data_IF_223668080755
#
_entry.id   IF_223668080755
#
_cell.length_a   1.000
_cell.length_b   1.000
_cell.length_c   1.000
_cell.angle_alpha   90.00
_cell.angle_beta   90.00
_cell.angle_gamma   90.00
#
_symmetry.space_group_name_H-M   'P 1'
#
loop_
_entity.id
_entity.type
_entity.pdbx_description
1 polymer ?
#
# COMPACT_ATOMS: atom_id res chain seq x y z
N UNK A 1 -24.03 -0.40 8.48
CA UNK A 1 -23.54 -2.08 9.03
C UNK A 1 -22.50 -2.37 10.20
N UNK A 2 -23.60 -3.57 10.97
CA UNK A 2 -22.72 -3.84 11.89
C UNK A 2 -21.93 -4.96 11.29
N UNK A 3 -20.47 -5.26 11.76
CA UNK A 3 -19.29 -6.55 11.06
C UNK A 3 -19.85 -7.73 12.06
N UNK A 4 -19.48 -8.64 11.01
CA UNK A 4 -19.91 -9.94 11.63
C UNK A 4 -19.02 -10.34 13.37
N UNK A 5 -19.64 -11.49 13.50
CA UNK A 5 -18.45 -10.99 15.02
C UNK A 5 -17.26 -11.73 14.71
N UNK A 6 -16.38 -12.55 13.67
CA UNK A 6 -15.53 -12.57 13.73
C UNK A 6 -15.11 -10.90 13.01
N UNK A 7 -15.38 -10.36 12.70
CA UNK A 7 -14.90 -8.94 12.24
C UNK A 7 -14.32 -8.03 13.08
N UNK A 8 -15.39 -8.26 13.91
CA UNK A 8 -15.64 -7.40 15.41
C UNK A 8 -14.24 -7.98 15.96
N UNK A 9 -14.06 -9.89 16.40
CA UNK A 9 -13.22 -10.37 17.70
C UNK A 9 -11.76 -9.96 16.40
N UNK A 10 -11.92 -9.87 15.39
CA UNK A 10 -10.32 -9.70 14.27
C UNK A 10 -10.11 -8.15 14.81
N UNK A 11 -10.80 -7.12 14.79
CA UNK A 11 -10.47 -6.17 14.87
C UNK A 11 -10.08 -5.31 16.50
N UNK A 12 -10.85 -5.95 17.28
CA UNK A 12 -10.70 -6.10 18.70
C UNK A 12 -9.23 -6.48 18.86
N UNK A 13 -8.86 -8.00 18.33
CA UNK A 13 -7.37 -8.52 18.88
C UNK A 13 -6.57 -7.67 17.89
N UNK A 14 -7.00 -7.25 16.97
CA UNK A 14 -5.54 -6.03 15.89
C UNK A 14 -5.18 -5.11 16.83
N UNK A 15 -6.47 -4.33 17.50
CA UNK A 15 -6.37 -3.12 18.18
C UNK A 15 -5.48 -3.33 19.43
N UNK A 16 -6.03 -4.50 20.06
CA UNK A 16 -5.32 -4.77 21.68
C UNK A 16 -3.93 -4.88 21.19
N UNK A 17 -3.27 -5.69 20.24
CA UNK A 17 -2.17 -6.07 20.01
C UNK A 17 -1.37 -4.65 19.37
N UNK A 18 -1.87 -4.20 18.60
CA UNK A 18 -1.13 -3.12 18.21
C UNK A 18 -1.01 -1.62 19.39
N UNK A 19 -1.86 -1.77 20.35
CA UNK A 19 -1.88 -0.57 21.67
C UNK A 19 -0.59 -1.00 22.48
N UNK A 20 -0.34 -2.67 22.73
CA UNK A 20 0.80 -2.83 23.51
C UNK A 20 1.75 -2.75 23.16
N UNK A 21 2.05 -3.37 21.50
CA UNK A 21 3.64 -3.65 20.55
C UNK A 21 3.50 -2.31 19.66
N UNK A 22 3.80 -0.87 20.24
CA UNK A 22 3.16 0.58 19.27
C UNK A 22 4.81 0.32 18.51
N UNK A 23 5.90 -0.26 18.40
CA UNK A 23 7.05 0.02 18.31
C UNK A 23 7.83 -0.92 17.01
N UNK A 24 7.97 -2.55 17.89
CA UNK A 24 8.28 -3.74 17.34
C UNK A 24 7.49 -4.72 18.10
N UNK A 25 6.65 -5.44 16.66
CA UNK A 25 5.94 -6.24 16.59
C UNK A 25 5.93 -7.74 17.56
N UNK A 26 5.27 -8.52 18.36
CA UNK A 26 5.61 -9.86 19.18
C UNK A 26 6.28 -10.45 18.30
N UNK A 27 6.76 -11.44 18.94
CA UNK A 27 7.38 -12.43 18.40
C UNK A 27 6.22 -13.55 17.66
N UNK A 28 6.33 -14.95 16.94
CA UNK A 28 5.25 -15.23 16.90
C UNK A 28 4.84 -16.15 17.64
N UNK A 29 5.94 -16.48 18.92
CA UNK A 29 5.51 -17.35 20.08
C UNK A 29 4.42 -16.32 20.97
N UNK A 30 4.79 -14.94 21.49
CA UNK A 30 4.25 -14.04 22.00
C UNK A 30 3.23 -13.69 21.44
N UNK A 31 2.68 -13.63 19.64
CA UNK A 31 1.23 -13.42 19.25
C UNK A 31 0.69 -14.20 19.12
N UNK A 32 1.29 -15.50 19.01
CA UNK A 32 0.11 -16.58 18.96
C UNK A 32 -0.77 -17.39 20.56
N UNK A 33 -0.25 -16.85 21.93
CA UNK A 33 -0.13 -16.50 23.16
C UNK A 33 -1.42 -16.10 23.27
N UNK A 34 -0.72 -14.62 22.66
CA UNK A 34 -1.77 -13.83 23.03
C UNK A 34 -3.31 -13.27 22.20
N UNK A 35 -3.09 -13.85 21.11
CA UNK A 35 -4.00 -14.11 20.25
C UNK A 35 -5.06 -15.03 21.02
N UNK A 36 -4.43 -16.22 21.57
CA UNK A 36 -5.24 -17.19 22.26
C UNK A 36 -6.22 -17.25 23.77
N UNK A 37 -5.61 -15.84 23.87
CA UNK A 37 -5.74 -15.48 25.39
C UNK A 37 -6.87 -14.30 25.23
N UNK A 38 -6.65 -13.21 24.38
CA UNK A 38 -7.67 -12.47 24.10
C UNK A 38 -8.86 -13.56 23.53
N UNK A 39 -9.04 -14.56 22.68
CA UNK A 39 -10.25 -15.19 21.76
C UNK A 39 -11.00 -16.07 23.92
N UNK A 40 -10.17 -16.35 24.35
CA UNK A 40 -10.73 -17.34 25.55
C UNK A 40 -11.57 -16.11 26.07
N UNK A 41 -10.81 -14.48 26.49
CA UNK A 41 -11.37 -13.71 27.41
C UNK A 41 -12.82 -12.96 26.92
N UNK A 42 -13.09 -12.95 25.07
CA UNK A 42 -13.29 -12.77 24.57
C UNK A 42 -14.63 -13.65 23.89
N UNK A 43 -15.00 -14.70 24.62
CA UNK A 43 -15.26 -15.43 24.07
C UNK A 43 -16.73 -16.04 24.49
N UNK A 44 -17.25 -15.21 25.25
CA UNK A 44 -18.45 -14.71 25.90
C UNK A 44 -19.26 -13.49 25.18
N UNK A 45 -18.42 -12.87 24.43
CA UNK A 45 -19.25 -11.86 23.47
C UNK A 45 -19.15 -12.46 21.90
N UNK A 46 -18.11 -12.80 21.74
CA UNK A 46 -17.88 -12.77 20.26
C UNK A 46 -17.33 -14.40 20.19
N UNK A 47 -18.56 -15.24 20.31
CA UNK A 47 -18.35 -16.42 19.65
C UNK A 47 -18.35 -16.85 18.08
N UNK A 48 -16.82 -17.62 18.60
CA UNK A 48 -16.35 -18.00 16.84
C UNK A 48 -15.79 -19.33 16.89
N UNK A 49 -16.27 -20.36 16.20
CA UNK A 49 -15.27 -21.89 15.55
C UNK A 49 -14.00 -21.37 15.62
N UNK A 50 -13.84 -22.81 15.88
CA UNK A 50 -12.09 -22.68 15.95
C UNK A 50 -11.80 -22.74 13.82
N UNK A 51 -12.48 -23.09 13.41
CA UNK A 51 -11.83 -22.84 11.89
C UNK A 51 -11.80 -21.49 11.72
N UNK A 52 -13.19 -20.55 11.82
CA UNK A 52 -13.18 -18.91 11.59
C UNK A 52 -12.10 -18.35 12.51
N UNK A 53 -11.69 -18.69 13.77
CA UNK A 53 -10.63 -18.21 14.40
C UNK A 53 -9.17 -18.49 13.87
N UNK A 54 -9.60 -19.73 13.07
CA UNK A 54 -8.08 -19.88 12.26
C UNK A 54 -7.97 -19.39 11.10
N UNK A 55 -8.64 -18.81 10.71
CA UNK A 55 -8.50 -18.06 9.97
C UNK A 55 -8.13 -16.44 10.11
N UNK A 56 -8.81 -16.05 11.25
CA UNK A 56 -8.72 -14.77 11.89
C UNK A 56 -7.00 -14.77 12.51
N UNK A 57 -6.63 -15.48 12.87
CA UNK A 57 -5.29 -15.52 13.64
C UNK A 57 -4.37 -16.02 12.28
N UNK A 58 -4.58 -16.86 11.35
CA UNK A 58 -3.81 -16.09 9.95
C UNK A 58 -3.77 -15.15 9.03
N UNK A 59 -4.87 -14.38 9.36
CA UNK A 59 -5.04 -12.86 8.68
C UNK A 59 -4.64 -12.02 9.77
N UNK A 60 -4.26 -12.50 10.68
CA UNK A 60 -3.86 -11.52 11.99
C UNK A 60 -1.98 -11.78 11.71
N UNK A 61 -1.68 -12.67 11.87
CA UNK A 61 0.04 -12.92 11.46
C UNK A 61 0.69 -12.62 10.21
N UNK A 62 -0.29 -12.27 8.97
CA UNK A 62 -0.27 -12.14 7.84
C UNK A 62 0.49 -10.79 8.25
N UNK A 63 -0.59 -9.79 9.14
CA UNK A 63 -0.72 -8.27 9.02
C UNK A 63 -0.07 -7.47 10.56
N UNK A 64 0.09 -8.60 11.41
CA UNK A 64 0.67 -8.01 12.35
C UNK A 64 2.29 -8.37 12.80
N UNK A 65 2.88 -9.42 12.55
CA UNK A 65 4.04 -10.17 12.60
C UNK A 65 5.30 -9.29 11.46
N UNK A 66 4.66 -9.28 10.41
CA UNK A 66 5.46 -8.58 9.09
C UNK A 66 6.35 -7.30 9.99
N UNK A 67 7.57 -7.40 10.04
CA UNK A 67 8.22 -6.35 10.00
C UNK A 67 8.64 -5.61 8.27
N UNK A 68 8.22 -4.58 8.47
CA UNK A 68 8.76 -3.69 8.02
C UNK A 68 9.68 -2.45 8.04
N UNK A 69 11.42 -3.05 8.21
CA UNK A 69 12.22 -2.18 8.81
C UNK A 69 12.54 -1.09 8.18
N UNK A 70 13.06 -0.21 8.47
CA UNK A 70 13.52 1.00 7.71
C UNK A 70 14.81 0.44 6.76
N UNK A 71 15.06 0.58 5.68
CA UNK A 71 15.98 -0.22 4.61
C UNK A 71 17.08 0.63 4.93
N UNK A 72 18.27 0.27 4.60
CA UNK A 72 19.66 0.50 4.12
C UNK A 72 19.37 1.50 2.61
N UNK A 73 20.26 2.61 3.06
CA UNK A 73 20.25 3.42 1.82
C UNK A 73 21.83 3.22 1.31
N UNK A 74 22.35 2.91 0.37
CA UNK A 74 23.39 3.46 -0.29
C UNK A 74 23.41 4.47 -1.35
N UNK A 75 24.00 5.19 -1.18
CA UNK A 75 24.41 6.44 -1.59
C UNK A 75 25.12 6.89 -2.27
N UNK A 76 25.63 7.21 -3.95
CA UNK A 76 27.05 7.77 -4.49
C UNK A 76 27.33 8.99 -4.04
N UNK A 77 29.35 9.21 -4.12
CA UNK A 77 29.15 10.65 -3.67
C UNK A 77 29.14 11.61 -3.93
N UNK A 78 27.98 11.70 -5.24
CA UNK A 78 27.45 13.15 -5.26
C UNK A 78 26.66 13.42 -4.24
N UNK A 79 26.55 15.05 -4.24
CA UNK A 79 25.47 15.75 -2.92
C UNK A 79 24.50 15.47 -3.45
N UNK A 80 23.85 15.08 -2.53
CA UNK A 80 21.60 14.69 -3.10
C UNK A 80 21.61 16.14 -2.02
N UNK A 81 20.79 16.88 -2.70
CA UNK A 81 20.27 18.24 -1.89
C UNK A 81 18.76 17.67 -1.48
N UNK A 82 18.10 17.57 -0.43
CA UNK A 82 16.92 17.11 -0.07
C UNK A 82 15.58 18.09 -0.15
N UNK A 83 14.91 17.83 -1.15
CA UNK A 83 13.85 18.96 -1.70
C UNK A 83 12.41 18.47 -1.24
N UNK A 84 11.84 16.98 -1.18
CA UNK A 84 10.60 17.34 -0.18
C UNK A 84 10.19 17.23 0.88
N UNK A 85 11.34 17.42 1.83
CA UNK A 85 11.29 18.12 2.79
C UNK A 85 10.66 19.74 2.77
N UNK A 86 11.19 19.93 2.34
CA UNK A 86 11.48 21.82 1.94
C UNK A 86 10.01 21.85 1.39
N UNK A 87 9.72 20.84 0.20
CA UNK A 87 8.18 21.44 -0.61
C UNK A 87 7.00 21.06 0.36
N UNK A 88 7.20 19.86 1.40
CA UNK A 88 6.28 19.45 2.08
C UNK A 88 4.92 20.29 2.49
N UNK A 89 5.39 21.61 2.72
CA UNK A 89 4.22 22.64 3.33
C UNK A 89 3.24 22.72 1.93
N UNK A 90 3.79 22.80 0.73
CA UNK A 90 2.95 23.39 -0.21
C UNK A 90 2.55 22.36 -0.98
N UNK A 91 2.61 21.24 -0.70
CA UNK A 91 2.42 19.89 -1.52
C UNK A 91 1.31 19.36 -0.77
N UNK A 92 0.15 19.00 -1.98
CA UNK A 92 -1.33 18.47 -1.42
C UNK A 92 -0.65 17.13 -1.26
N UNK A 93 -0.81 16.48 -0.85
CA UNK A 93 -0.66 14.42 -0.23
C UNK A 93 -1.55 13.71 -0.65
N UNK A 94 -2.73 14.51 -1.81
CA UNK A 94 -4.02 14.07 -2.10
C UNK A 94 -3.76 12.32 -2.32
N UNK A 95 -2.64 11.77 -3.44
CA UNK A 95 -2.74 10.04 -3.98
C UNK A 95 -2.16 9.60 -3.16
N UNK A 96 -1.55 10.11 -1.88
CA UNK A 96 -0.83 9.13 -0.95
C UNK A 96 -2.07 9.03 0.00
N UNK A 97 -2.22 9.93 0.42
CA UNK A 97 -3.49 10.28 1.62
C UNK A 97 -4.76 9.03 1.64
N UNK A 98 -5.47 9.26 0.21
CA UNK A 98 -6.25 7.70 0.08
C UNK A 98 -5.78 6.47 -0.09
N UNK A 99 -4.42 6.41 -0.53
CA UNK A 99 -3.73 4.98 -0.39
C UNK A 99 -3.39 4.73 1.18
N UNK A 100 -2.84 5.29 2.20
CA UNK A 100 -2.97 5.40 3.30
C UNK A 100 -4.30 4.59 4.03
N UNK A 101 -5.52 5.43 3.42
CA UNK A 101 -6.66 5.52 3.75
C UNK A 101 -7.17 4.06 3.16
N UNK A 102 -6.79 3.43 2.15
CA UNK A 102 -6.95 2.51 1.86
C UNK A 102 -6.47 1.25 2.63
N UNK A 103 -4.69 1.18 2.62
CA UNK A 103 -4.09 0.38 3.63
C UNK A 103 -4.55 -0.14 4.84
N UNK A 104 -4.89 0.99 5.52
CA UNK A 104 -5.67 0.93 7.22
C UNK A 104 -7.02 0.07 6.95
N UNK A 105 -7.64 0.82 6.08
CA UNK A 105 -9.28 0.74 6.37
C UNK A 105 -9.72 -0.42 5.50
N UNK A 106 -9.11 -1.08 4.22
CA UNK A 106 -9.35 -2.02 3.37
C UNK A 106 -8.47 -3.33 3.38
N UNK A 107 -7.46 -3.09 4.03
CA UNK A 107 -6.52 -3.99 3.94
C UNK A 107 -5.99 -4.33 5.33
N UNK A 108 -6.22 -3.24 6.73
CA UNK A 108 -6.15 -3.74 7.75
C UNK A 108 -4.69 -3.62 8.35
N UNK A 109 -4.10 -2.98 7.11
CA UNK A 109 -2.61 -3.20 7.40
C UNK A 109 -1.98 -2.54 8.76
N UNK A 110 -0.82 -3.01 9.36
CA UNK A 110 -0.87 -1.95 10.92
C UNK A 110 -0.14 -0.51 10.47
N UNK A 111 -0.84 0.07 11.05
CA UNK A 111 -0.50 1.80 11.12
C UNK A 111 1.33 1.98 11.32
N UNK A 112 1.89 1.39 11.71
CA UNK A 112 3.14 1.10 11.84
C UNK A 112 4.05 0.92 10.38
N UNK A 113 3.40 -0.35 10.14
CA UNK A 113 3.76 -1.12 8.68
C UNK A 113 3.69 0.13 7.55
N UNK A 114 2.35 0.95 7.43
CA UNK A 114 1.86 2.00 6.68
C UNK A 114 2.97 3.36 6.51
N UNK A 115 3.28 3.34 8.27
CA UNK A 115 3.81 4.96 8.59
C UNK A 115 5.84 4.53 8.06
N UNK A 116 5.93 3.29 7.99
CA UNK A 116 7.46 2.84 8.01
C UNK A 116 7.46 3.02 6.30
N UNK A 117 6.86 2.45 5.51
CA UNK A 117 6.18 2.60 4.17
C UNK A 117 6.76 3.86 3.81
N UNK A 118 5.44 4.79 4.37
CA UNK A 118 5.57 6.25 4.08
C UNK A 118 6.73 6.73 4.16
N UNK A 119 8.11 5.83 4.95
CA UNK A 119 8.91 6.75 5.34
C UNK A 119 10.22 6.45 5.06
N UNK A 120 10.14 5.38 4.49
CA UNK A 120 11.04 4.99 2.75
C UNK A 120 10.70 5.00 1.47
N UNK A 121 8.89 5.22 1.49
CA UNK A 121 8.91 6.07 -0.09
C UNK A 121 9.15 7.61 -0.29
N UNK A 122 9.20 8.59 1.16
CA UNK A 122 9.35 9.37 0.96
C UNK A 122 10.95 9.64 0.75
N UNK A 123 11.79 9.10 1.39
CA UNK A 123 13.12 8.82 1.45
C UNK A 123 13.68 8.44 -0.15
N UNK A 124 13.01 7.38 -0.93
CA UNK A 124 12.89 6.97 -2.23
C UNK A 124 12.84 8.13 -3.05
N UNK A 125 11.73 8.84 -3.09
CA UNK A 125 11.55 9.89 -3.83
C UNK A 125 12.33 11.21 -3.68
N UNK A 126 12.37 11.73 -2.62
CA UNK A 126 13.44 12.60 -2.36
C UNK A 126 14.65 12.54 -3.18
N UNK A 127 15.21 10.82 -3.87
CA UNK A 127 16.01 10.50 -4.05
C UNK A 127 15.75 10.47 -5.82
N UNK A 128 14.62 11.10 -6.45
CA UNK A 128 14.28 11.22 -7.45
C UNK A 128 14.78 12.45 -8.29
N UNK A 129 14.70 13.32 -7.28
CA UNK A 129 15.00 14.46 -8.34
C UNK A 129 13.47 15.34 -7.95
N UNK A 130 13.91 16.74 -8.13
CA UNK A 130 12.77 18.09 -8.43
C UNK A 130 11.82 17.69 -9.42
N UNK A 131 10.75 17.59 -9.44
CA UNK A 131 10.15 17.72 -10.79
C UNK A 131 9.49 19.10 -11.00
N UNK A 132 9.89 20.10 -9.97
CA UNK A 132 9.30 21.48 -10.39
C UNK A 132 10.41 22.51 -10.46
N UNK A 133 11.90 21.37 -10.07
CA UNK A 133 13.33 22.05 -10.33
C UNK A 133 13.48 22.78 -12.16
N UNK A 134 13.73 23.34 -11.96
CA UNK A 134 14.45 24.15 -13.55
C UNK A 134 15.62 23.05 -14.20
N UNK A 135 16.60 22.71 -13.14
CA UNK A 135 17.35 21.83 -13.39
C UNK A 135 16.99 20.40 -13.79
N UNK A 136 17.99 19.72 -14.61
CA UNK A 136 17.89 18.58 -15.35
C UNK A 136 18.23 17.37 -14.08
N UNK A 137 17.58 16.78 -14.21
CA UNK A 137 18.11 15.51 -13.18
C UNK A 137 17.97 14.19 -14.20
N UNK A 138 18.80 13.03 -13.77
CA UNK A 138 18.78 11.70 -14.51
C UNK A 138 19.29 11.08 -12.87
N UNK A 139 18.19 9.80 -12.26
CA UNK A 139 18.54 9.23 -11.13
C UNK A 139 18.10 7.88 -11.36
N UNK A 140 19.12 7.20 -11.14
CA UNK A 140 18.79 5.48 -10.79
C UNK A 140 18.82 5.26 -9.78
N UNK A 141 17.99 4.13 -9.24
CA UNK A 141 17.78 3.00 -7.87
C UNK A 141 18.02 1.98 -8.03
N UNK A 142 18.05 1.22 -7.04
CA UNK A 142 17.72 -0.06 -6.86
C UNK A 142 17.10 -0.31 -5.63
N UNK A 143 16.31 -1.28 -5.47
CA UNK A 143 15.50 -1.39 -4.50
C UNK A 143 15.98 -2.86 -3.85
N UNK A 144 16.06 -3.44 -2.90
CA UNK A 144 16.15 -5.01 -2.85
C UNK A 144 15.70 -5.07 -1.66
N UNK A 145 14.83 -6.35 -1.69
CA UNK A 145 13.63 -6.99 -0.57
C UNK A 145 13.73 -7.90 -0.48
N UNK A 146 13.46 -8.76 0.69
CA UNK A 146 13.26 -10.29 0.69
C UNK A 146 12.53 -10.79 0.10
N UNK A 147 11.46 -11.90 -0.24
CA UNK A 147 10.01 -12.60 -0.62
C UNK A 147 8.87 -11.62 0.81
N UNK A 148 7.96 -11.36 -0.06
CA UNK A 148 6.73 -10.84 1.11
C UNK A 148 7.27 -9.14 2.01
N UNK A 149 8.39 -8.72 1.82
CA UNK A 149 9.09 -7.53 2.18
C UNK A 149 8.09 -6.41 2.03
N UNK A 150 6.96 -6.60 1.05
CA UNK A 150 6.18 -4.91 0.93
C UNK A 150 6.53 -4.75 -0.53
N UNK A 151 7.48 -5.36 -1.53
CA UNK A 151 8.17 -4.83 -2.48
C UNK A 151 7.09 -3.81 -3.32
N UNK A 152 5.80 -4.50 -3.64
CA UNK A 152 4.62 -4.04 -4.45
C UNK A 152 3.80 -3.03 -3.59
N UNK A 153 3.84 -2.57 -2.61
CA UNK A 153 2.80 -1.97 -1.95
C UNK A 153 4.28 -0.19 -2.20
N UNK A 154 5.70 -1.01 -1.46
CA UNK A 154 6.36 0.08 -1.75
C UNK A 154 6.18 0.96 -3.12
N UNK A 155 6.56 0.30 -3.90
CA UNK A 155 6.20 0.70 -5.36
C UNK A 155 5.23 1.47 -6.09
N UNK A 156 4.08 1.12 -5.01
CA UNK A 156 2.79 1.62 -5.36
C UNK A 156 2.39 3.39 -4.74
N UNK A 157 3.49 3.28 -3.16
CA UNK A 157 2.97 4.12 -2.20
C UNK A 157 4.18 5.22 -3.24
N UNK A 158 5.61 4.79 -3.98
CA UNK A 158 6.50 5.43 -4.64
C UNK A 158 5.47 6.31 -6.04
N UNK A 159 5.04 5.55 -6.56
CA UNK A 159 3.80 6.03 -7.46
C UNK A 159 2.58 7.29 -7.31
N UNK A 160 2.22 7.39 -5.92
CA UNK A 160 1.14 7.40 -5.32
C UNK A 160 1.50 9.12 -4.87
N UNK A 161 2.94 9.53 -4.24
CA UNK A 161 4.00 10.32 -3.79
C UNK A 161 4.50 11.01 -5.13
N UNK A 162 5.01 10.47 -5.79
CA UNK A 162 5.36 10.94 -7.29
C UNK A 162 4.45 11.74 -7.72
N UNK A 163 3.06 11.55 -7.94
CA UNK A 163 1.85 11.67 -8.53
C UNK A 163 1.83 13.30 -8.03
N UNK A 164 1.37 13.47 -6.62
CA UNK A 164 1.69 14.47 -5.73
C UNK A 164 2.53 14.64 -6.07
N UNK A 165 4.17 14.77 -5.98
CA UNK A 165 5.14 15.87 -5.91
C UNK A 165 5.18 16.31 -7.48
N UNK A 166 4.51 15.87 -8.25
CA UNK A 166 3.84 16.75 -10.10
C UNK A 166 4.64 15.76 -10.77
N UNK A 167 5.08 14.71 -10.78
CA UNK A 167 5.57 13.77 -11.87
C UNK A 167 4.48 13.95 -12.96
N UNK A 168 4.80 14.10 -14.10
CA UNK A 168 3.65 13.95 -15.34
C UNK A 168 3.37 12.85 -15.85
N UNK A 169 4.23 11.77 -15.66
CA UNK A 169 4.56 10.23 -16.31
C UNK A 169 5.22 9.73 -15.79
N UNK A 170 4.37 8.21 -15.47
CA UNK A 170 4.91 7.30 -14.20
C UNK A 170 5.05 6.14 -15.41
N UNK A 171 5.98 5.23 -15.39
CA UNK A 171 6.09 4.25 -16.52
C UNK A 171 6.20 2.94 -15.71
N UNK A 172 5.55 2.24 -15.57
CA UNK A 172 5.42 0.71 -14.73
C UNK A 172 5.54 -0.78 -15.52
N UNK A 173 6.80 -0.81 -15.37
CA UNK A 173 7.64 -2.23 -16.89
C UNK A 173 7.12 -3.83 -15.39
N UNK A 174 6.25 -4.84 -15.57
CA UNK A 174 6.02 -5.54 -15.07
C UNK A 174 6.86 -6.66 -15.67
N UNK A 175 6.60 -7.92 -14.98
CA UNK A 175 7.70 -8.84 -15.56
C UNK A 175 7.13 -9.74 -17.11
N UNK A 176 7.73 -10.67 -17.68
CA UNK A 176 7.85 -10.97 -18.94
C UNK A 176 6.17 -12.12 -19.11
N UNK A 177 6.07 -12.69 -17.82
CA UNK A 177 4.64 -13.03 -18.20
C UNK A 177 2.90 -12.03 -18.11
N UNK A 178 2.36 -12.46 -18.92
CA UNK A 178 1.22 -11.85 -18.97
C UNK A 178 0.18 -11.66 -17.92
N UNK A 179 0.40 -12.91 -17.06
CA UNK A 179 -0.27 -12.95 -15.89
C UNK A 179 0.70 -11.87 -15.06
N UNK A 180 1.82 -11.98 -14.67
CA UNK A 180 2.01 -10.92 -13.71
C UNK A 180 1.93 -9.69 -14.06
N UNK A 181 2.11 -9.08 -15.21
CA UNK A 181 1.50 -8.03 -15.90
C UNK A 181 0.49 -7.71 -15.53
N UNK A 182 -0.85 -8.42 -16.00
CA UNK A 182 -2.08 -8.52 -15.28
C UNK A 182 -2.13 -8.56 -13.77
N UNK A 183 -1.66 -8.92 -13.14
CA UNK A 183 -1.65 -8.51 -11.23
C UNK A 183 -1.24 -7.42 -10.98
N UNK A 184 -0.07 -6.54 -11.65
CA UNK A 184 0.59 -5.66 -11.91
C UNK A 184 -0.82 -4.68 -11.74
N UNK A 185 -1.15 -4.47 -12.56
CA UNK A 185 -1.72 -3.32 -13.62
C UNK A 185 -3.35 -3.30 -12.72
N UNK A 186 -3.96 -4.73 -12.26
CA UNK A 186 -4.93 -4.24 -11.35
C UNK A 186 -4.79 -3.98 -9.68
N UNK A 187 -3.43 -4.25 -9.80
CA UNK A 187 -3.09 -3.57 -8.30
C UNK A 187 -2.81 -2.18 -8.48
N UNK A 188 -2.47 -1.71 -9.61
CA UNK A 188 -2.08 -0.09 -9.98
C UNK A 188 -3.69 0.52 -10.17
N UNK A 189 -4.57 -0.15 -10.70
CA UNK A 189 -5.91 0.28 -10.89
C UNK A 189 -6.61 -0.06 -9.27
N UNK A 190 -6.37 -0.58 -8.70
CA UNK A 190 -6.95 -0.06 -7.56
C UNK A 190 -6.48 0.81 -6.07
N UNK A 191 -5.09 0.81 -6.38
CA UNK A 191 -4.00 1.28 -5.16
C UNK A 191 -3.44 2.63 -5.89
N UNK A 192 -3.67 3.13 -6.94
CA UNK A 192 -3.32 3.77 -7.21
C UNK A 192 -4.32 4.93 -8.24
N UNK A 193 -5.04 3.79 -9.35
CA UNK A 193 -6.03 5.05 -10.65
C UNK A 193 -6.91 5.39 -9.56
N UNK A 194 -7.48 4.14 -8.73
CA UNK A 194 -8.97 4.04 -8.47
C UNK A 194 -9.65 3.94 -9.48
N UNK A 195 -9.83 3.65 -10.69
CA UNK A 195 -10.70 3.05 -11.31
C UNK A 195 -9.93 1.61 -12.26
N UNK A 196 -10.66 1.20 -12.83
CA UNK A 196 -10.37 -0.54 -13.50
C UNK A 196 -9.99 0.46 -14.78
N UNK A 197 -8.83 -0.05 -15.58
CA UNK A 197 -8.26 0.50 -16.56
C UNK A 197 -8.90 -0.80 -17.77
N UNK A 198 -9.74 -1.85 -17.69
CA UNK A 198 -10.60 -2.34 -18.59
C UNK A 198 -11.91 -1.67 -18.45
N UNK A 199 -12.69 -0.67 -17.84
CA UNK A 199 -13.78 0.15 -18.25
C UNK A 199 -12.80 1.70 -18.99
N UNK A 200 -12.05 2.10 -18.33
CA UNK A 200 -11.46 3.25 -19.40
C UNK A 200 -11.53 2.95 -20.59
N UNK A 201 -10.20 1.79 -20.67
CA UNK A 201 -10.16 1.88 -22.32
C UNK A 201 -10.86 0.89 -22.60
N UNK A 202 -12.39 0.61 -22.50
CA UNK A 202 -13.49 0.44 -23.48
C UNK A 202 -13.97 0.98 -24.43
N UNK A 203 -13.50 0.79 -26.06
CA UNK A 203 -14.42 1.67 -26.87
C UNK A 203 -15.60 1.93 -26.84
N UNK A 204 -16.29 0.72 -26.42
CA UNK A 204 -17.91 0.89 -26.29
C UNK A 204 -18.40 1.11 -25.40
N UNK A 205 -17.56 1.94 -24.08
CA UNK A 205 -18.11 2.43 -22.89
C UNK A 205 -19.44 1.65 -22.52
N UNK A 206 -19.54 0.49 -22.73
CA UNK A 206 -21.16 -0.12 -22.11
C UNK A 206 -21.04 -0.30 -20.93
N UNK A 207 -19.95 -0.48 -19.90
CA UNK A 207 -19.69 -0.16 -18.54
C UNK A 207 -19.09 1.14 -17.37
N UNK A 208 -20.19 1.47 -16.92
CA UNK A 208 -19.91 2.31 -16.00
C UNK A 208 -18.77 2.84 -15.31
N UNK A 209 -18.25 3.82 -15.39
CA UNK A 209 -16.87 3.49 -14.43
C UNK A 209 -16.90 4.19 -13.19
N UNK A 210 -17.05 2.59 -12.16
CA UNK A 210 -17.61 2.40 -10.56
C UNK A 210 -15.89 2.82 -10.06
N UNK A 211 -15.76 3.57 -9.05
CA UNK A 211 -14.71 4.06 -8.47
C UNK A 211 -14.52 2.60 -7.88
N UNK A 212 -13.03 2.28 -7.96
CA UNK A 212 -12.65 1.30 -7.12
C UNK A 212 -11.23 1.42 -6.23
N UNK A 213 -10.77 0.56 -4.98
CA UNK A 213 -9.95 0.40 -4.10
C UNK A 213 -9.75 2.35 -3.46
N UNK A 214 -8.61 2.89 -3.82
CA UNK A 214 -8.46 4.13 -3.42
C UNK A 214 -9.42 5.24 -4.25
N UNK A 215 -9.82 4.85 -5.12
CA UNK A 215 -11.27 5.56 -5.92
C UNK A 215 -12.30 6.07 -4.82
N UNK A 216 -12.65 5.45 -3.89
CA UNK A 216 -13.49 5.38 -2.93
C UNK A 216 -13.35 5.93 -1.73
N UNK A 217 -11.60 6.84 -1.94
CA UNK A 217 -11.47 8.00 -0.91
C UNK A 217 -11.11 9.12 -1.29
N UNK A 218 -11.62 9.33 -2.53
CA UNK A 218 -11.50 11.02 -3.15
C UNK A 218 -11.48 10.77 -4.70
N UNK A 219 -11.94 11.77 -5.54
CA UNK A 219 -12.05 11.83 -7.11
C UNK A 219 -11.48 12.63 -7.33
N UNK A 220 -11.44 14.11 -7.37
CA UNK A 220 -10.64 15.21 -6.96
C UNK A 220 -9.39 15.57 -8.06
N UNK A 221 -8.81 14.59 -7.90
CA UNK A 221 -7.68 14.27 -8.93
C UNK A 221 -7.57 12.96 -10.01
N UNK A 222 -7.19 12.86 -10.79
CA UNK A 222 -7.22 11.73 -11.69
C UNK A 222 -5.84 11.17 -12.63
N UNK A 223 -5.72 9.95 -12.34
CA UNK A 223 -4.82 9.26 -13.34
C UNK A 223 -4.92 9.02 -14.30
N UNK A 224 -4.66 9.41 -15.52
CA UNK A 224 -5.20 8.50 -17.00
C UNK A 224 -4.03 7.32 -16.96
N UNK A 225 -4.51 6.27 -17.63
CA UNK A 225 -3.81 5.18 -17.43
C UNK A 225 -4.13 4.61 -18.93
N UNK A 226 -3.13 4.32 -19.65
CA UNK A 226 -2.62 4.06 -20.72
C UNK A 226 -2.76 2.58 -21.57
N UNK A 227 -2.32 1.56 -20.13
CA UNK A 227 -2.81 0.30 -20.77
C UNK A 227 -3.53 -0.29 -19.79
N UNK A 228 -4.85 -1.37 -20.59
CA UNK A 228 -5.01 -2.47 -20.17
C UNK A 228 -5.01 -3.68 -19.14
N UNK A 229 -5.96 -3.99 -18.40
CA UNK A 229 -6.00 -5.19 -18.07
C UNK A 229 -5.48 -6.46 -19.09
N UNK A 230 -6.66 -6.14 -19.95
CA UNK A 230 -6.96 -7.61 -20.73
C UNK A 230 -6.91 -7.26 -21.97
N UNK A 231 -6.67 -6.13 -22.97
CA UNK A 231 -6.54 -5.60 -24.35
C UNK A 231 -5.20 -5.29 -24.69
N UNK A 232 -4.06 -5.30 -24.19
CA UNK A 232 -2.75 -4.95 -24.49
C UNK A 232 -1.95 -6.31 -24.32
N UNK A 233 -0.95 -6.16 -25.16
CA UNK A 233 0.18 -6.67 -26.14
C UNK A 233 -0.06 -8.24 -25.92
N UNK A 234 -1.47 -8.35 -26.76
CA UNK A 234 -1.90 -9.63 -27.06
C UNK A 234 -1.01 -9.76 -28.50
N UNK A 235 -0.41 -11.24 -28.82
CA UNK A 235 -0.04 -11.41 -29.87
C UNK A 235 -0.82 -12.38 -30.58
#
# INVERSE_FOLDING_TARGET
MAGTKAEILEGLISTAINSEYPDVPPSETVFDEKVEALRQLLANLYPVSDEEFAEIKRKLKANIVVQMDLGVLIKDRRQHLPWLSARRESMDFFFWNRYKTYLDQVKKWNPRVIGNMGRVSDEIVDYLGDPASDAPFQRRGLVLGDVQSGKTANYTAICNKAADAGYRVIIVLAGMMENLRQQTQERLDAEFSGRMSQYLLDPKQEIENVPVGVGKYGQEKQVATFTSVTKDFDK
#
